data_IF_980260222324
#
_entry.id   IF_980260222324
#
_cell.length_a   1.000
_cell.length_b   1.000
_cell.length_c   1.000
_cell.angle_alpha   90.00
_cell.angle_beta   90.00
_cell.angle_gamma   90.00
#
_symmetry.space_group_name_H-M   'P 1'
#
loop_
_entity.id
_entity.type
_entity.pdbx_description
1 polymer ?
#
# COMPACT_ATOMS: atom_id res chain seq x y z
N UNK A 1 -30.67 38.33 -5.97
CA UNK A 1 -29.71 37.32 -6.08
C UNK A 1 -29.58 36.85 -7.31
N UNK A 2 -28.58 36.88 -8.24
CA UNK A 2 -28.98 36.51 -9.48
C UNK A 2 -28.89 34.43 -9.58
N UNK A 3 -28.91 33.96 -10.58
CA UNK A 3 -29.10 32.60 -10.43
C UNK A 3 -27.83 32.24 -10.83
N UNK A 4 -26.36 32.43 -11.35
CA UNK A 4 -25.20 32.58 -11.05
C UNK A 4 -24.34 32.42 -9.62
N UNK A 5 -25.06 33.66 -9.19
CA UNK A 5 -24.99 33.68 -7.25
C UNK A 5 -25.18 32.40 -6.63
N UNK A 6 -26.61 32.05 -6.85
CA UNK A 6 -27.05 30.25 -6.87
C UNK A 6 -25.79 29.70 -6.59
N UNK A 7 -25.40 29.48 -7.57
CA UNK A 7 -24.63 28.10 -8.39
C UNK A 7 -23.30 28.30 -7.73
N UNK A 8 -22.64 29.35 -7.34
CA UNK A 8 -21.50 29.78 -6.83
C UNK A 8 -21.77 29.53 -5.55
N UNK A 9 -22.69 29.84 -4.69
CA UNK A 9 -22.58 29.73 -3.42
C UNK A 9 -22.93 28.11 -2.99
N UNK A 10 -23.74 27.61 -4.15
CA UNK A 10 -23.82 25.59 -3.75
C UNK A 10 -22.99 25.54 -3.95
N UNK A 11 -21.89 26.01 -5.05
CA UNK A 11 -20.68 25.08 -5.31
C UNK A 11 -19.32 25.15 -3.81
N UNK A 12 -19.57 26.75 -3.61
CA UNK A 12 -18.67 27.02 -2.34
C UNK A 12 -19.47 26.01 -1.09
N UNK A 13 -20.64 25.99 -0.86
CA UNK A 13 -20.77 24.99 0.24
C UNK A 13 -20.54 23.79 0.13
N UNK A 14 -20.37 23.09 -1.29
CA UNK A 14 -19.82 21.76 -1.27
C UNK A 14 -18.51 21.84 -1.49
N UNK A 15 -18.04 22.53 -1.94
CA UNK A 15 -16.31 22.45 -1.40
C UNK A 15 -16.06 23.09 0.05
N UNK A 16 -16.81 23.42 0.47
CA UNK A 16 -16.51 23.73 2.65
C UNK A 16 -16.50 22.29 2.94
N UNK A 17 -18.15 21.78 2.51
CA UNK A 17 -18.64 20.45 3.35
C UNK A 17 -17.30 19.54 2.63
N UNK A 18 -17.15 18.81 1.54
CA UNK A 18 -15.90 18.15 1.36
C UNK A 18 -14.71 18.66 2.04
N UNK A 19 -14.33 19.63 2.31
CA UNK A 19 -13.16 19.97 2.66
C UNK A 19 -13.37 19.58 4.48
N UNK A 20 -14.84 19.78 4.90
CA UNK A 20 -14.57 19.31 6.26
C UNK A 20 -14.50 17.87 6.51
N UNK A 21 -15.00 17.08 5.66
CA UNK A 21 -15.03 15.41 5.32
C UNK A 21 -13.45 15.07 5.28
N UNK A 22 -13.09 15.80 4.36
CA UNK A 22 -11.43 15.23 4.30
C UNK A 22 -10.88 15.35 5.66
N UNK A 23 -10.99 16.86 6.31
CA UNK A 23 -10.71 17.17 7.71
C UNK A 23 -11.41 16.36 8.61
N UNK A 24 -12.15 15.86 8.92
CA UNK A 24 -12.94 14.62 10.32
C UNK A 24 -11.89 13.19 9.56
N UNK A 25 -11.66 13.36 8.20
CA UNK A 25 -11.19 11.69 7.80
C UNK A 25 -9.65 12.09 8.07
N UNK A 26 -8.91 12.30 8.07
CA UNK A 26 -7.40 12.79 8.31
C UNK A 26 -7.03 12.46 9.93
N UNK A 27 -8.15 13.65 10.78
CA UNK A 27 -7.95 13.36 12.17
C UNK A 27 -8.23 11.75 12.69
N UNK A 28 -9.35 11.21 12.09
CA UNK A 28 -9.99 9.72 12.40
C UNK A 28 -8.59 9.06 12.21
N UNK A 29 -7.88 8.94 10.72
CA UNK A 29 -6.49 8.52 10.27
C UNK A 29 -5.74 8.49 11.55
N UNK A 30 -4.80 9.83 11.59
CA UNK A 30 -4.22 10.13 13.15
C UNK A 30 -4.57 9.22 14.30
N UNK A 31 -5.82 9.78 14.64
CA UNK A 31 -6.24 8.96 15.44
C UNK A 31 -6.43 7.61 15.58
N UNK A 32 -7.05 6.77 14.44
CA UNK A 32 -6.61 5.05 14.02
C UNK A 32 -4.79 4.58 14.54
N UNK A 33 -4.00 5.48 14.41
CA UNK A 33 -2.84 4.98 14.55
C UNK A 33 -2.47 5.02 15.93
N UNK A 34 -2.31 3.96 16.83
CA UNK A 34 -1.92 3.50 18.09
C UNK A 34 -0.37 4.52 18.34
N UNK A 35 0.43 3.86 17.08
CA UNK A 35 1.93 3.98 17.48
C UNK A 35 2.33 5.02 17.45
N UNK A 36 1.47 6.37 16.94
CA UNK A 36 2.01 8.12 17.25
C UNK A 36 1.87 8.31 18.63
N UNK A 37 2.69 9.31 19.25
CA UNK A 37 2.60 9.81 20.57
C UNK A 37 1.69 10.55 20.62
N UNK A 38 1.05 11.05 21.42
CA UNK A 38 -0.22 11.90 21.44
C UNK A 38 0.29 13.41 21.36
N UNK A 39 1.58 13.99 21.76
CA UNK A 39 2.37 14.87 21.13
C UNK A 39 2.47 15.38 19.74
N UNK A 40 2.54 13.95 18.99
CA UNK A 40 2.55 14.28 17.67
C UNK A 40 1.24 14.47 17.14
N UNK A 41 0.11 13.68 17.64
CA UNK A 41 -1.12 14.41 17.45
C UNK A 41 -1.80 15.90 17.09
N UNK A 42 -0.67 16.32 18.49
CA UNK A 42 -1.20 17.59 18.59
C UNK A 42 -0.91 18.61 17.96
N UNK A 43 0.74 18.21 17.25
CA UNK A 43 1.23 19.05 16.15
C UNK A 43 0.80 19.09 14.93
N UNK A 44 0.42 17.67 14.87
CA UNK A 44 -0.54 17.65 13.29
C UNK A 44 -2.06 18.10 13.13
N UNK A 45 -2.46 18.40 14.86
CA UNK A 45 -3.74 19.83 14.47
C UNK A 45 -3.15 21.00 13.62
N UNK A 46 -2.51 21.15 14.76
CA UNK A 46 -2.03 22.90 14.47
C UNK A 46 -1.72 22.78 12.99
N UNK A 47 -0.81 22.08 12.88
CA UNK A 47 -0.63 22.55 10.60
C UNK A 47 -1.58 22.45 10.40
N UNK A 48 -2.32 21.43 10.24
CA UNK A 48 -3.42 21.66 9.63
C UNK A 48 -4.66 22.63 9.59
N UNK A 49 -4.52 23.36 10.18
CA UNK A 49 -4.90 24.91 10.66
C UNK A 49 -4.40 26.10 9.73
N UNK A 50 -2.79 25.55 10.05
CA UNK A 50 -2.16 26.69 8.91
C UNK A 50 -2.00 26.63 7.64
N UNK A 51 -1.33 24.88 7.00
CA UNK A 51 -0.71 25.29 5.96
C UNK A 51 -1.22 23.64 5.25
N UNK A 52 -2.49 23.90 4.54
CA UNK A 52 -3.22 22.35 4.10
C UNK A 52 -2.28 22.15 2.97
N UNK A 53 -1.21 22.72 2.03
CA UNK A 53 -0.82 22.49 1.10
C UNK A 53 0.54 21.61 2.04
N UNK A 54 1.14 22.33 2.46
CA UNK A 54 2.12 21.27 3.86
C UNK A 54 1.87 20.40 3.97
N UNK A 55 1.03 20.20 4.93
CA UNK A 55 0.23 18.94 5.41
C UNK A 55 0.27 17.43 4.06
N UNK A 56 -0.67 17.95 2.87
CA UNK A 56 -0.28 16.95 2.29
C UNK A 56 1.16 16.24 1.57
N UNK A 57 2.22 17.45 1.88
CA UNK A 57 3.48 16.95 1.40
C UNK A 57 4.32 16.02 2.41
N UNK A 58 3.89 16.28 3.93
CA UNK A 58 4.29 15.77 4.76
C UNK A 58 3.72 14.31 4.99
N UNK A 59 2.35 14.22 4.47
CA UNK A 59 2.20 12.93 4.32
C UNK A 59 2.72 11.89 3.48
N UNK A 60 2.94 12.35 2.13
CA UNK A 60 3.30 11.23 1.34
C UNK A 60 4.93 11.33 1.71
N UNK A 61 5.65 12.24 2.43
CA UNK A 61 6.87 11.63 2.98
C UNK A 61 6.58 10.93 4.06
N UNK A 62 5.96 11.11 5.31
CA UNK A 62 5.97 9.79 6.78
C UNK A 62 5.40 8.91 6.01
N UNK A 63 4.39 8.39 5.07
CA UNK A 63 3.70 7.75 4.63
C UNK A 63 3.80 6.67 3.43
N UNK A 64 4.78 6.83 2.33
CA UNK A 64 5.04 6.61 1.59
C UNK A 64 5.62 5.17 1.39
N UNK A 65 6.28 4.69 2.56
CA UNK A 65 7.24 4.00 2.75
C UNK A 65 6.29 2.46 3.31
N UNK A 66 5.50 2.53 2.99
CA UNK A 66 4.01 1.26 3.70
C UNK A 66 4.05 0.10 2.06
N UNK A 67 4.22 1.19 0.95
CA UNK A 67 3.06 0.54 -0.21
C UNK A 67 4.82 -0.22 -0.77
N UNK A 68 6.17 0.02 -0.63
CA UNK A 68 7.30 -0.31 -1.23
C UNK A 68 7.20 -2.01 -0.05
N UNK A 69 7.14 -2.56 0.74
CA UNK A 69 7.22 -3.35 1.92
C UNK A 69 6.29 -4.60 1.29
N UNK A 70 4.96 -4.28 1.00
CA UNK A 70 3.82 -4.89 0.77
C UNK A 70 3.51 -5.74 -0.67
N UNK A 71 4.65 -5.04 -1.50
CA UNK A 71 4.90 -5.00 -2.67
C UNK A 71 5.95 -6.71 -2.46
N UNK A 72 6.96 -6.10 -1.87
CA UNK A 72 8.19 -6.91 -1.38
C UNK A 72 7.71 -8.45 -1.09
N UNK A 73 6.67 -8.42 -0.33
CA UNK A 73 6.46 -9.50 0.80
C UNK A 73 5.35 -10.50 -0.20
N UNK A 74 4.51 -9.62 -1.12
CA UNK A 74 3.98 -10.21 -2.14
C UNK A 74 4.76 -11.44 -3.33
N UNK A 75 6.07 -10.15 -3.77
CA UNK A 75 6.75 -11.01 -4.52
C UNK A 75 7.32 -12.42 -4.44
N UNK A 76 7.70 -12.25 -3.22
CA UNK A 76 8.35 -12.94 -2.50
C UNK A 76 7.88 -14.20 -2.50
N UNK A 77 5.89 -14.59 -1.65
CA UNK A 77 5.31 -15.10 -1.94
C UNK A 77 4.93 -15.75 -2.94
N UNK A 78 5.05 -15.53 -4.16
CA UNK A 78 4.83 -15.25 -5.62
C UNK A 78 5.90 -16.63 -6.30
N UNK A 79 6.91 -15.35 -5.89
CA UNK A 79 8.71 -16.34 -6.15
C UNK A 79 8.51 -17.64 -5.83
N UNK A 80 8.23 -17.81 -4.26
CA UNK A 80 8.49 -19.00 -3.45
C UNK A 80 7.45 -19.71 -4.03
N UNK A 81 6.35 -19.66 -4.31
CA UNK A 81 5.28 -20.87 -4.66
C UNK A 81 5.77 -21.38 -6.26
N UNK A 82 6.03 -20.65 -7.15
CA UNK A 82 6.57 -20.65 -8.84
C UNK A 82 7.58 -21.54 -8.36
N UNK A 83 8.98 -21.91 -7.40
CA UNK A 83 9.71 -22.69 -6.90
C UNK A 83 9.37 -24.41 -6.65
N UNK A 84 8.76 -24.29 -6.57
CA UNK A 84 7.88 -25.09 -5.07
C UNK A 84 7.13 -26.16 -6.00
N UNK A 85 6.10 -25.36 -7.14
CA UNK A 85 5.24 -26.09 -8.19
C UNK A 85 6.09 -26.14 -8.98
N UNK A 86 7.38 -25.79 -9.45
CA UNK A 86 8.63 -26.17 -10.48
C UNK A 86 8.99 -27.26 -9.99
N UNK A 87 9.43 -27.51 -8.96
CA UNK A 87 9.91 -28.86 -8.14
C UNK A 87 8.84 -30.17 -8.09
N UNK A 88 7.86 -29.52 -7.77
CA UNK A 88 6.81 -30.67 -8.09
C UNK A 88 6.61 -31.37 -9.13
N UNK A 89 6.23 -30.66 -10.21
CA UNK A 89 6.43 -31.04 -11.59
C UNK A 89 7.61 -31.73 -12.12
N UNK A 90 8.97 -31.58 -11.53
CA UNK A 90 9.96 -32.46 -12.04
C UNK A 90 9.96 -33.99 -11.37
N UNK A 91 9.30 -33.96 -10.13
CA UNK A 91 8.93 -35.16 -8.85
C UNK A 91 7.94 -35.89 -10.12
N UNK A 92 7.29 -35.26 -10.72
CA UNK A 92 6.11 -35.94 -11.67
C UNK A 92 6.55 -36.84 -12.92
N UNK A 93 7.48 -35.94 -13.34
CA UNK A 93 8.33 -36.40 -14.64
C UNK A 93 9.01 -37.60 -14.07
N UNK A 94 9.89 -37.59 -13.10
CA UNK A 94 10.60 -38.61 -12.86
C UNK A 94 9.94 -40.02 -12.14
N UNK A 95 8.51 -39.80 -11.61
CA UNK A 95 8.29 -40.93 -10.87
C UNK A 95 7.20 -41.64 -12.37
N UNK A 96 6.70 -40.55 -13.25
CA UNK A 96 6.98 -41.26 -14.34
C UNK A 96 8.04 -41.51 -15.54
N UNK A 97 9.35 -41.75 -15.00
CA UNK A 97 10.11 -41.71 -15.79
C UNK A 97 10.20 -41.36 -16.90
N UNK A 98 10.51 -39.83 -17.44
CA UNK A 98 10.40 -38.94 -18.38
C UNK A 98 11.59 -39.00 -17.83
N UNK A 99 12.37 -38.55 -16.67
CA UNK A 99 13.34 -37.58 -16.19
C UNK A 99 14.33 -39.06 -15.77
N UNK A 100 15.59 -39.13 -15.45
CA UNK A 100 16.35 -39.42 -13.96
C UNK A 100 16.72 -38.71 -13.46
N UNK A 101 17.42 -39.40 -12.08
CA UNK A 101 17.64 -38.90 -10.87
C UNK A 101 18.50 -37.57 -10.58
N UNK A 102 19.61 -37.85 -11.93
CA UNK A 102 20.25 -36.54 -12.25
C UNK A 102 20.19 -35.62 -13.35
N UNK A 103 18.63 -35.53 -13.85
CA UNK A 103 18.31 -34.41 -14.21
C UNK A 103 17.32 -33.85 -13.50
N UNK A 104 16.62 -34.63 -12.77
CA UNK A 104 15.99 -33.91 -11.63
C UNK A 104 16.62 -32.97 -10.53
N UNK A 105 18.02 -33.49 -9.93
CA UNK A 105 18.49 -32.57 -9.42
C UNK A 105 19.26 -31.76 -9.73
N UNK A 106 19.32 -31.73 -11.22
CA UNK A 106 20.00 -30.10 -12.32
C UNK A 106 18.82 -29.00 -11.86
N UNK A 107 17.17 -29.97 -12.53
CA UNK A 107 16.56 -29.06 -12.54
C UNK A 107 16.34 -28.74 -10.96
N UNK A 108 15.96 -29.07 -9.78
CA UNK A 108 15.93 -28.53 -8.47
C UNK A 108 16.69 -27.94 -7.94
N UNK A 109 18.36 -28.00 -8.26
CA UNK A 109 19.35 -27.11 -7.95
C UNK A 109 19.36 -25.75 -8.52
N UNK A 110 18.60 -25.64 -10.24
CA UNK A 110 18.66 -24.59 -11.20
C UNK A 110 17.19 -23.87 -10.50
N UNK A 111 16.15 -24.54 -10.05
CA UNK A 111 14.91 -23.74 -9.29
C UNK A 111 15.05 -23.12 -8.10
N UNK A 112 16.14 -23.83 -7.61
CA UNK A 112 16.36 -23.09 -6.04
C UNK A 112 17.73 -22.06 -5.70
N UNK A 113 18.01 -21.72 -6.83
CA UNK A 113 19.34 -21.01 -7.69
C UNK A 113 18.61 -19.78 -8.29
N UNK A 114 17.58 -19.48 -8.10
CA UNK A 114 16.45 -18.12 -9.08
C UNK A 114 16.41 -17.27 -8.48
#
# INVERSE_FOLDING_TARGET
MNFWDVLVIVMICFVFLAYLVVLVSIISDIFRDHALPGWAKALWMIAMVFLPILTAVLYLFLRGSGMAERSAVLDNALGNASISDEIAKAVSMRDAGIIDDTEFETIKAKALNR
#
